data_IF_099900012892
#
_entry.id   IF_099900012892
#
_cell.length_a   1.000
_cell.length_b   1.000
_cell.length_c   1.000
_cell.angle_alpha   90.00
_cell.angle_beta   90.00
_cell.angle_gamma   90.00
#
_symmetry.space_group_name_H-M   'P 1'
#
loop_
_entity.id
_entity.type
_entity.pdbx_description
1 polymer ?
#
# COMPACT_ATOMS: atom_id res chain seq x y z
N UNK A 1 23.43 -44.82 -4.95
CA UNK A 1 23.49 -43.71 -6.59
C UNK A 1 24.32 -42.58 -6.16
N UNK A 2 25.52 -42.55 -6.75
CA UNK A 2 26.52 -41.02 -6.83
C UNK A 2 26.02 -40.14 -7.66
N UNK A 3 25.13 -39.77 -7.53
CA UNK A 3 24.91 -38.14 -8.25
C UNK A 3 25.91 -37.45 -8.93
N UNK A 4 27.21 -37.65 -8.52
CA UNK A 4 28.20 -36.82 -9.35
C UNK A 4 28.58 -37.30 -10.58
N UNK A 5 28.16 -38.73 -10.69
CA UNK A 5 28.77 -39.42 -11.63
C UNK A 5 27.54 -39.10 -12.94
N UNK A 6 26.59 -38.75 -12.60
CA UNK A 6 25.63 -38.58 -13.40
C UNK A 6 25.77 -37.05 -14.42
N UNK A 7 25.14 -37.23 -15.46
CA UNK A 7 25.28 -35.66 -16.94
C UNK A 7 24.83 -34.94 -16.43
N UNK A 8 25.46 -33.57 -16.57
CA UNK A 8 24.78 -32.17 -16.02
C UNK A 8 23.36 -31.99 -16.24
N UNK A 9 23.00 -32.71 -17.04
CA UNK A 9 21.34 -32.36 -17.97
C UNK A 9 20.38 -33.45 -16.78
N UNK A 10 21.24 -34.62 -16.81
CA UNK A 10 20.54 -35.47 -15.74
C UNK A 10 20.43 -34.60 -14.38
N UNK A 11 21.13 -34.06 -13.34
CA UNK A 11 21.49 -33.66 -12.29
C UNK A 11 21.06 -32.30 -12.44
N UNK A 12 20.45 -31.33 -13.89
CA UNK A 12 19.84 -30.18 -14.18
C UNK A 12 18.31 -30.70 -13.47
N UNK A 13 17.91 -31.63 -14.16
CA UNK A 13 16.28 -32.30 -14.39
C UNK A 13 16.03 -32.39 -12.77
N UNK A 14 17.07 -33.89 -12.42
CA UNK A 14 16.90 -33.40 -10.57
C UNK A 14 16.70 -32.29 -10.14
N UNK A 15 17.48 -31.61 -9.66
CA UNK A 15 17.75 -29.75 -9.16
C UNK A 15 16.42 -29.34 -9.35
N UNK A 16 15.78 -29.25 -10.77
CA UNK A 16 14.54 -28.51 -10.93
C UNK A 16 13.36 -29.15 -10.59
N UNK A 17 13.28 -30.26 -9.69
CA UNK A 17 12.11 -30.44 -9.22
C UNK A 17 12.33 -30.73 -7.83
N UNK A 18 13.52 -30.50 -6.65
CA UNK A 18 13.96 -30.17 -5.66
C UNK A 18 13.38 -28.80 -4.88
N UNK A 19 12.80 -29.38 -3.64
CA UNK A 19 12.29 -27.65 -3.27
C UNK A 19 13.54 -26.47 -3.13
N UNK A 20 13.29 -25.52 -2.52
CA UNK A 20 13.96 -24.62 -2.92
C UNK A 20 15.15 -24.87 -1.30
N UNK A 21 14.62 -24.96 -0.08
CA UNK A 21 15.33 -25.22 1.20
C UNK A 21 16.39 -26.48 0.70
N UNK A 22 15.73 -27.69 0.08
CA UNK A 22 16.73 -28.84 -0.30
C UNK A 22 17.55 -28.59 -1.09
N UNK A 23 17.28 -27.45 -2.27
CA UNK A 23 18.68 -26.93 -2.79
C UNK A 23 19.95 -26.47 -2.67
N UNK A 24 18.96 -25.65 -1.07
CA UNK A 24 20.43 -24.92 -0.31
C UNK A 24 21.19 -25.80 -0.07
N UNK A 25 20.48 -27.19 0.81
CA UNK A 25 21.10 -28.13 1.68
C UNK A 25 22.49 -28.72 0.65
N UNK A 26 21.71 -29.17 -1.04
CA UNK A 26 22.61 -29.47 -1.89
C UNK A 26 23.80 -29.01 -2.37
N UNK A 27 23.39 -27.35 -2.28
CA UNK A 27 24.62 -26.14 -2.61
C UNK A 27 25.84 -26.79 -1.93
N UNK A 28 25.20 -26.93 -0.71
CA UNK A 28 26.61 -27.15 0.41
C UNK A 28 27.16 -28.11 0.56
N UNK A 29 26.82 -29.10 -0.07
CA UNK A 29 27.34 -30.35 -0.03
C UNK A 29 28.47 -30.44 -1.13
N UNK A 30 28.81 -30.07 -2.05
CA UNK A 30 29.63 -30.16 -3.52
C UNK A 30 29.52 -28.67 -4.09
N UNK A 31 31.00 -28.56 -4.67
CA UNK A 31 31.13 -27.06 -5.31
C UNK A 31 30.72 -27.64 -6.82
N UNK A 32 30.39 -28.72 -7.45
CA UNK A 32 30.10 -28.74 -8.34
C UNK A 32 28.68 -28.76 -8.50
N UNK A 33 27.98 -29.07 -7.89
CA UNK A 33 26.38 -28.88 -7.60
C UNK A 33 25.98 -27.37 -7.54
N UNK A 34 26.93 -26.73 -6.55
CA UNK A 34 26.46 -25.51 -6.29
C UNK A 34 26.99 -24.53 -7.89
N UNK A 35 28.24 -24.90 -8.40
CA UNK A 35 28.05 -24.44 -10.15
C UNK A 35 27.06 -24.86 -10.42
N UNK A 36 26.52 -26.07 -11.04
CA UNK A 36 25.46 -26.37 -11.97
C UNK A 36 24.14 -25.17 -11.51
N UNK A 37 23.44 -25.36 -10.22
CA UNK A 37 22.31 -24.62 -9.69
C UNK A 37 22.49 -22.85 -10.00
N UNK A 38 23.83 -22.49 -9.52
CA UNK A 38 23.25 -21.62 -9.65
C UNK A 38 23.86 -20.74 -11.25
N UNK A 39 24.37 -21.42 -12.04
CA UNK A 39 24.58 -21.26 -13.32
C UNK A 39 22.85 -20.96 -14.11
N UNK A 40 22.16 -22.15 -13.41
CA UNK A 40 20.71 -22.62 -13.68
C UNK A 40 19.56 -22.11 -12.93
N UNK A 41 19.24 -21.05 -12.24
CA UNK A 41 18.91 -20.77 -11.14
C UNK A 41 17.43 -20.20 -11.80
N UNK A 42 17.13 -19.68 -12.99
CA UNK A 42 15.62 -19.61 -13.98
C UNK A 42 15.07 -20.88 -14.01
N UNK A 43 15.79 -22.08 -13.91
CA UNK A 43 15.19 -23.56 -14.02
C UNK A 43 14.72 -24.07 -12.97
N UNK A 44 15.54 -23.43 -11.56
CA UNK A 44 15.00 -24.30 -10.28
C UNK A 44 14.06 -24.06 -9.66
N UNK A 45 13.46 -24.50 -8.90
CA UNK A 45 12.38 -24.12 -7.97
C UNK A 45 12.81 -22.80 -7.05
N UNK A 46 12.18 -21.50 -7.23
CA UNK A 46 12.39 -20.19 -6.41
C UNK A 46 11.58 -20.41 -5.35
N UNK A 47 12.26 -20.04 -3.90
CA UNK A 47 11.35 -19.62 -2.94
C UNK A 47 10.28 -18.62 -3.12
N UNK A 48 9.17 -19.01 -2.60
CA UNK A 48 8.13 -17.69 -3.06
C UNK A 48 7.89 -16.92 -1.48
N UNK A 49 7.94 -15.73 -2.07
CA UNK A 49 7.76 -14.85 -1.17
C UNK A 49 6.06 -14.35 -0.78
N UNK A 50 5.73 -14.54 0.03
CA UNK A 50 4.20 -14.10 0.68
C UNK A 50 3.97 -12.58 1.39
N UNK A 51 5.28 -11.78 2.47
CA UNK A 51 5.50 -10.85 2.72
C UNK A 51 7.61 -10.46 2.56
N UNK A 52 6.99 -9.10 2.15
CA UNK A 52 8.28 -8.07 1.86
C UNK A 52 8.21 -6.72 2.44
N UNK A 53 8.87 -6.09 3.14
CA UNK A 53 9.74 -5.09 3.38
C UNK A 53 11.10 -4.69 2.87
N UNK A 54 10.60 -3.75 1.92
CA UNK A 54 11.96 -3.09 1.43
C UNK A 54 12.45 -1.53 2.12
N UNK A 55 13.32 -1.66 3.55
CA UNK A 55 13.81 -0.14 3.59
C UNK A 55 15.23 0.58 2.97
N UNK A 56 15.06 1.90 2.62
CA UNK A 56 16.22 2.50 2.47
C UNK A 56 16.51 3.72 2.84
N UNK A 57 17.34 4.10 3.50
CA UNK A 57 17.70 5.00 4.37
C UNK A 57 18.32 5.76 3.90
N UNK A 58 18.78 5.89 2.38
CA UNK A 58 19.50 6.51 1.77
C UNK A 58 19.44 7.94 2.34
N UNK A 59 20.19 8.78 3.33
CA UNK A 59 20.56 10.58 3.32
C UNK A 59 20.96 10.80 3.05
N UNK A 60 20.74 11.95 1.94
CA UNK A 60 22.06 12.46 1.11
C UNK A 60 23.05 11.53 -0.18
N UNK A 61 24.20 11.77 -0.46
CA UNK A 61 25.12 10.78 -0.96
C UNK A 61 25.37 9.80 -0.29
N UNK A 62 25.49 9.75 1.24
CA UNK A 62 25.66 8.50 1.68
C UNK A 62 24.95 7.36 1.29
N UNK A 63 25.76 5.89 0.63
CA UNK A 63 25.56 5.04 0.26
C UNK A 63 25.05 4.20 1.86
N UNK A 64 23.66 4.30 2.47
CA UNK A 64 23.42 2.89 3.16
C UNK A 64 22.82 1.90 2.65
N UNK A 65 22.72 0.53 3.53
CA UNK A 65 22.43 -0.49 3.12
C UNK A 65 20.71 -0.57 2.88
N UNK A 66 20.53 -1.33 1.92
CA UNK A 66 18.84 -1.58 1.38
C UNK A 66 18.91 -2.82 2.06
N UNK A 67 17.67 -2.31 3.30
CA UNK A 67 17.27 -3.59 4.20
C UNK A 67 16.28 -4.40 3.98
N UNK A 68 15.93 -5.70 4.17
CA UNK A 68 14.78 -6.49 3.04
C UNK A 68 14.37 -7.18 4.46
N UNK A 69 13.28 -7.31 4.96
CA UNK A 69 12.68 -7.90 5.65
C UNK A 69 11.51 -8.91 5.11
N UNK A 70 11.61 -10.28 5.38
CA UNK A 70 10.73 -10.96 4.13
C UNK A 70 10.05 -12.64 4.80
N UNK A 71 9.20 -13.05 4.37
CA UNK A 71 8.96 -14.15 4.91
C UNK A 71 8.53 -15.05 3.57
N UNK A 72 9.19 -16.25 3.24
CA UNK A 72 8.87 -17.36 2.30
C UNK A 72 7.20 -17.85 3.00
N UNK A 73 6.73 -18.26 1.57
CA UNK A 73 5.38 -19.36 1.89
C UNK A 73 5.65 -20.53 2.21
N UNK A 74 5.36 -20.99 3.35
CA UNK A 74 5.64 -22.54 3.39
C UNK A 74 4.22 -22.96 2.73
N UNK A 75 4.53 -24.07 1.74
CA UNK A 75 3.36 -24.56 0.81
C UNK A 75 2.34 -25.57 1.81
N UNK A 76 3.15 -26.15 3.01
CA UNK A 76 2.01 -27.05 3.95
C UNK A 76 1.20 -26.14 4.46
N UNK A 77 1.11 -25.40 4.60
CA UNK A 77 0.10 -23.95 5.31
C UNK A 77 -0.70 -23.10 4.66
N UNK A 78 -1.67 -24.17 4.25
CA UNK A 78 -3.24 -22.75 3.36
C UNK A 78 -3.44 -21.84 4.10
N UNK A 79 -3.12 -21.85 5.38
CA UNK A 79 -3.53 -21.09 6.11
C UNK A 79 -2.59 -19.72 5.97
N UNK A 80 -3.61 -18.58 5.24
CA UNK A 80 -2.66 -17.28 5.02
C UNK A 80 -1.92 -16.81 5.80
N UNK A 81 -0.42 -16.36 5.13
CA UNK A 81 0.50 -15.40 5.93
C UNK A 81 -0.13 -14.44 6.84
N UNK A 82 -0.65 -14.37 8.14
CA UNK A 82 -1.20 -13.71 9.29
C UNK A 82 -0.15 -13.42 9.89
N UNK A 83 -0.01 -11.98 10.43
CA UNK A 83 1.32 -11.43 11.08
C UNK A 83 2.33 -11.95 12.07
N UNK A 84 2.72 -13.61 12.04
CA UNK A 84 3.25 -13.65 13.23
C UNK A 84 4.85 -13.06 12.94
N UNK A 85 5.12 -12.22 13.11
CA UNK A 85 6.63 -11.20 13.45
C UNK A 85 7.93 -13.00 13.58
N UNK A 86 7.85 -13.61 14.08
CA UNK A 86 8.64 -15.12 14.46
C UNK A 86 8.93 -15.92 13.21
N UNK A 87 8.46 -15.08 11.95
CA UNK A 87 9.54 -15.85 10.73
C UNK A 87 9.87 -15.26 9.50
N UNK A 88 10.04 -13.92 10.06
CA UNK A 88 10.78 -12.81 9.06
C UNK A 88 12.25 -12.73 9.19
N UNK A 89 12.65 -13.38 8.43
CA UNK A 89 14.21 -13.00 7.20
C UNK A 89 14.69 -11.63 7.30
N UNK A 90 15.11 -11.44 7.91
CA UNK A 90 16.46 -10.31 7.41
C UNK A 90 18.04 -10.51 6.25
N UNK A 91 17.85 -9.24 5.66
CA UNK A 91 19.17 -9.45 4.64
C UNK A 91 19.04 -7.87 4.29
N UNK A 92 20.58 -7.61 4.04
CA UNK A 92 20.93 -6.69 3.84
C UNK A 92 22.33 -6.27 2.60
N UNK A 93 21.60 -5.02 1.75
CA UNK A 93 22.57 -5.33 0.62
C UNK A 93 23.25 -3.30 0.30
N UNK A 94 24.35 -3.98 0.32
CA UNK A 94 25.21 -2.22 0.38
C UNK A 94 25.81 -2.06 -1.33
N UNK A 95 25.06 -3.21 -1.77
CA UNK A 95 25.15 -2.76 -3.60
C UNK A 95 23.93 -3.23 -4.05
N UNK A 96 23.76 -2.56 -5.04
CA UNK A 96 22.59 -2.88 -5.95
C UNK A 96 22.15 -4.28 -7.11
N UNK A 97 23.48 -4.71 -7.30
CA UNK A 97 23.41 -5.72 -7.96
C UNK A 97 23.38 -7.03 -7.26
N UNK A 98 23.90 -6.95 -5.80
CA UNK A 98 23.19 -8.09 -4.67
C UNK A 98 21.99 -7.96 -4.46
N UNK A 99 21.08 -6.82 -4.48
CA UNK A 99 19.86 -6.72 -4.27
C UNK A 99 18.59 -6.97 -5.53
N UNK A 100 19.50 -7.00 -6.89
CA UNK A 100 18.71 -7.12 -7.80
C UNK A 100 19.18 -8.48 -8.49
N UNK A 101 19.73 -9.43 -7.82
CA UNK A 101 20.20 -10.90 -7.77
C UNK A 101 18.97 -11.88 -6.54
N UNK A 102 19.06 -10.99 -5.71
CA UNK A 102 18.27 -11.34 -4.89
C UNK A 102 16.45 -11.25 -5.17
N UNK A 103 16.19 -10.60 -5.63
CA UNK A 103 15.14 -10.64 -6.49
C UNK A 103 14.88 -11.35 -6.97
N UNK A 104 15.83 -11.67 -8.10
CA UNK A 104 15.33 -12.60 -9.38
C UNK A 104 15.82 -13.73 -8.82
N UNK A 105 16.41 -14.29 -7.52
CA UNK A 105 16.41 -15.34 -6.96
C UNK A 105 14.79 -15.70 -5.97
N UNK A 106 14.34 -15.08 -5.72
CA UNK A 106 12.84 -15.60 -5.44
C UNK A 106 11.67 -15.49 -6.30
N UNK A 107 10.92 -16.06 -6.09
CA UNK A 107 9.48 -15.61 -6.73
C UNK A 107 8.45 -14.88 -6.12
N UNK A 108 8.77 -14.02 -6.20
CA UNK A 108 7.26 -12.87 -6.31
C UNK A 108 5.62 -12.46 -6.39
N UNK A 109 5.32 -14.07 -7.34
CA UNK A 109 3.99 -14.70 -7.36
C UNK A 109 2.84 -14.53 -6.73
N UNK A 110 3.75 -14.87 -5.11
CA UNK A 110 2.66 -15.14 -4.12
C UNK A 110 2.87 -13.71 -3.33
N UNK A 111 3.45 -12.79 -3.56
CA UNK A 111 3.44 -11.71 -2.39
C UNK A 111 1.75 -11.15 -2.15
N UNK A 112 1.60 -11.24 -0.76
CA UNK A 112 0.26 -11.00 -0.06
C UNK A 112 0.60 -9.51 0.54
N UNK A 113 1.51 -9.40 0.98
CA UNK A 113 2.16 -8.34 1.65
C UNK A 113 3.22 -7.29 1.20
N UNK A 114 2.81 -6.25 0.72
CA UNK A 114 4.26 -5.29 0.55
C UNK A 114 4.03 -3.88 1.20
N UNK A 115 5.79 -3.52 1.79
CA UNK A 115 6.12 -2.41 2.52
C UNK A 115 7.08 -1.71 1.72
N UNK A 116 6.72 -0.88 1.62
CA UNK A 116 8.32 -0.30 1.03
C UNK A 116 8.48 1.53 1.80
N UNK A 117 9.83 1.50 2.68
CA UNK A 117 9.78 2.68 3.20
C UNK A 117 11.45 3.25 2.82
N UNK A 118 10.73 3.92 2.32
CA UNK A 118 11.90 5.13 1.54
C UNK A 118 12.31 6.32 2.37
N UNK A 119 13.69 6.92 2.05
CA UNK A 119 13.55 8.89 2.03
C UNK A 119 13.61 9.15 0.86
N UNK A 120 15.04 9.46 0.26
CA UNK A 120 15.31 10.06 -1.09
C UNK A 120 15.41 9.34 -1.69
N UNK A 121 15.79 8.57 -2.38
CA UNK A 121 16.37 7.29 -2.93
C UNK A 121 15.34 6.08 -3.18
N UNK A 122 14.90 6.32 -4.54
CA UNK A 122 13.92 4.94 -4.89
C UNK A 122 14.41 4.24 -6.12
N UNK A 123 15.47 4.31 -6.55
CA UNK A 123 16.05 2.98 -7.37
C UNK A 123 16.31 2.27 -6.90
N UNK A 124 15.68 1.97 -5.55
CA UNK A 124 16.04 0.32 -5.20
C UNK A 124 14.24 -0.26 -5.55
N UNK A 125 13.33 0.54 -5.52
CA UNK A 125 11.68 0.48 -5.58
C UNK A 125 11.75 0.36 -7.21
N UNK A 126 12.46 1.24 -8.18
CA UNK A 126 12.70 1.01 -9.49
C UNK A 126 12.61 -0.49 -9.70
N UNK A 127 14.06 -1.16 -9.03
CA UNK A 127 14.59 -2.59 -9.74
C UNK A 127 13.44 -3.29 -8.82
N UNK A 128 12.77 -2.92 -7.88
CA UNK A 128 11.43 -4.00 -7.48
C UNK A 128 10.29 -3.56 -8.40
N UNK A 129 9.69 -2.77 -8.94
CA UNK A 129 9.18 -2.60 -9.85
C UNK A 129 9.23 -3.42 -11.40
N UNK A 130 10.71 -3.52 -11.29
CA UNK A 130 11.22 -4.15 -12.71
C UNK A 130 11.18 -6.31 -12.25
N UNK A 131 11.25 -6.45 -11.36
CA UNK A 131 11.12 -7.81 -11.43
C UNK A 131 9.73 -8.39 -10.72
N UNK A 132 8.92 -7.28 -10.30
CA UNK A 132 7.87 -7.62 -9.99
C UNK A 132 6.59 -7.21 -10.52
N UNK A 133 5.66 -8.27 -11.31
CA UNK A 133 5.12 -8.01 -12.37
C UNK A 133 3.48 -7.73 -12.04
N UNK A 134 3.02 -7.21 -11.02
CA UNK A 134 2.04 -7.08 -10.23
C UNK A 134 1.02 -8.40 -10.13
N UNK A 135 0.14 -8.56 -8.98
CA UNK A 135 -0.61 -10.18 -8.84
C UNK A 135 -1.59 -9.19 -8.03
N UNK A 136 -2.60 -10.17 -8.64
CA UNK A 136 -4.37 -10.25 -8.31
C UNK A 136 -4.07 -10.70 -6.60
N UNK A 137 -3.24 -11.14 -5.93
CA UNK A 137 -3.18 -11.65 -4.63
C UNK A 137 -2.62 -10.53 -3.15
N UNK A 138 -2.19 -9.48 -3.95
CA UNK A 138 -1.50 -8.44 -2.90
C UNK A 138 -2.79 -8.09 -2.51
N UNK A 139 -2.88 -8.35 -0.81
CA UNK A 139 -4.02 -8.03 0.13
C UNK A 139 -3.79 -6.70 0.87
N UNK A 140 -2.29 -6.34 1.18
CA UNK A 140 -1.82 -5.10 1.80
C UNK A 140 -0.82 -4.28 0.83
N UNK A 141 -0.69 -2.74 0.95
CA UNK A 141 0.60 -2.00 0.60
C UNK A 141 0.62 -0.80 1.39
N UNK A 142 2.21 -1.00 2.26
CA UNK A 142 1.70 -0.06 2.83
C UNK A 142 3.48 1.00 2.10
N UNK A 143 3.45 2.13 1.99
CA UNK A 143 4.40 2.60 1.16
C UNK A 143 4.80 4.27 2.16
N UNK A 144 5.61 3.97 2.47
CA UNK A 144 6.03 5.53 3.72
C UNK A 144 7.35 5.89 3.35
N UNK A 145 6.75 7.43 3.10
CA UNK A 145 8.85 8.01 2.98
C UNK A 145 8.59 8.79 3.85
N UNK A 146 9.98 8.79 4.47
CA UNK A 146 10.78 9.55 5.81
C UNK A 146 11.12 10.52 5.58
N UNK A 147 11.69 10.79 4.46
CA UNK A 147 12.12 12.07 3.64
C UNK A 147 11.40 13.39 4.58
N UNK A 148 12.44 14.76 4.65
CA UNK A 148 11.80 15.94 5.09
C UNK A 148 11.56 16.11 3.70
N UNK A 149 10.33 16.76 3.10
CA UNK A 149 9.47 16.93 1.94
C UNK A 149 10.34 17.73 0.50
N UNK A 150 11.11 17.02 -0.08
CA UNK A 150 12.17 16.71 -0.95
C UNK A 150 11.15 16.82 -2.36
N UNK A 151 11.75 18.13 -3.55
CA UNK A 151 11.17 18.03 -4.72
C UNK A 151 11.61 17.08 -5.85
N UNK A 152 11.35 16.04 -5.12
CA UNK A 152 12.37 14.58 -5.81
C UNK A 152 11.31 13.88 -6.93
N UNK A 153 11.45 13.12 -7.81
CA UNK A 153 10.63 12.53 -9.00
C UNK A 153 10.44 11.44 -8.36
N UNK A 154 8.49 11.17 -7.84
CA UNK A 154 8.21 10.46 -7.55
C UNK A 154 7.76 8.83 -8.12
N UNK A 155 8.10 9.31 -9.90
CA UNK A 155 7.56 8.25 -10.65
C UNK A 155 8.03 6.53 -10.35
N UNK A 156 8.87 6.43 -9.80
CA UNK A 156 8.80 5.15 -9.22
C UNK A 156 7.78 4.64 -8.59
N UNK A 157 7.34 5.41 -7.64
CA UNK A 157 6.31 5.59 -6.33
C UNK A 157 4.68 5.54 -6.92
N UNK A 158 4.93 6.04 -8.70
CA UNK A 158 3.72 6.05 -8.96
C UNK A 158 3.36 4.66 -9.57
N UNK A 159 4.37 4.23 -10.87
CA UNK A 159 4.76 3.75 -11.17
C UNK A 159 4.22 2.00 -10.53
N UNK A 160 4.42 2.35 -9.25
CA UNK A 160 4.10 1.00 -8.36
C UNK A 160 3.18 0.89 -7.70
N UNK A 161 2.12 2.36 -7.87
CA UNK A 161 0.69 2.46 -7.12
C UNK A 161 0.21 1.35 -8.23
N UNK A 162 0.48 2.28 -9.95
CA UNK A 162 -0.34 1.49 -10.79
C UNK A 162 -0.11 -0.04 -11.04
N UNK A 163 1.19 -0.34 -10.42
CA UNK A 163 1.47 -2.22 -10.64
C UNK A 163 0.35 -2.68 -9.49
N UNK A 164 0.35 -2.31 -8.35
CA UNK A 164 -0.63 -2.77 -7.26
C UNK A 164 -2.07 -2.34 -7.58
N UNK A 165 -2.50 -1.94 -8.53
CA UNK A 165 -3.94 -1.10 -8.63
C UNK A 165 -5.09 -2.29 -8.03
N UNK A 166 -4.61 -3.73 -8.31
CA UNK A 166 -5.95 -4.82 -7.86
C UNK A 166 -5.50 -4.88 -6.25
N UNK A 167 -5.03 -4.23 -5.22
CA UNK A 167 -4.91 -4.40 -4.07
C UNK A 167 -6.06 -3.84 -2.87
N UNK A 168 -6.50 -5.17 -1.94
CA UNK A 168 -6.99 -4.74 -1.34
C UNK A 168 -7.18 -3.67 -0.13
N UNK A 169 -6.22 -3.26 0.54
CA UNK A 169 -5.77 -2.21 1.40
C UNK A 169 -4.58 -1.71 0.84
N UNK A 170 -3.99 -0.31 0.98
CA UNK A 170 -3.20 0.93 0.49
C UNK A 170 -3.20 1.63 1.56
N UNK A 171 -2.08 1.80 2.08
CA UNK A 171 -1.36 2.67 3.25
C UNK A 171 -0.20 3.70 2.12
N UNK A 172 -0.34 5.07 2.36
CA UNK A 172 0.45 6.57 2.16
C UNK A 172 0.42 7.13 2.81
N UNK A 173 1.92 6.93 3.27
CA UNK A 173 2.56 7.52 4.34
C UNK A 173 3.25 8.58 4.11
N UNK A 174 3.13 9.83 3.85
CA UNK A 174 3.87 11.13 3.63
C UNK A 174 4.79 11.20 2.40
N UNK A 175 3.51 10.12 1.27
CA UNK A 175 3.94 10.46 -0.17
C UNK A 175 3.62 11.59 -1.10
N UNK A 176 4.33 11.98 -1.73
CA UNK A 176 3.72 13.21 -2.50
C UNK A 176 2.93 12.57 -3.53
N UNK A 177 2.12 13.01 -3.83
CA UNK A 177 1.80 12.04 -5.59
C UNK A 177 1.87 13.38 -6.74
N UNK A 178 1.52 14.60 -6.04
CA UNK A 178 1.60 16.09 -6.78
C UNK A 178 3.07 16.28 -6.65
N UNK A 179 3.48 15.97 -8.18
CA UNK A 179 5.57 16.76 -8.12
C UNK A 179 5.11 17.69 -9.55
N UNK A 180 6.17 18.57 -10.13
CA UNK A 180 5.51 19.43 -10.70
C UNK A 180 5.61 18.37 -12.40
N UNK A 181 5.66 18.01 -12.33
CA UNK A 181 5.67 16.99 -13.54
C UNK A 181 3.89 16.34 -13.42
N UNK A 182 3.16 16.10 -12.81
CA UNK A 182 2.00 15.82 -12.43
C UNK A 182 1.18 16.19 -11.91
N UNK A 183 0.90 17.60 -12.35
CA UNK A 183 0.02 18.47 -11.12
C UNK A 183 -1.42 17.76 -11.22
N UNK A 184 -1.56 16.79 -12.19
CA UNK A 184 -2.87 16.12 -12.41
C UNK A 184 -3.06 14.15 -12.11
N UNK A 185 -2.07 14.23 -10.92
CA UNK A 185 -1.99 12.71 -10.85
C UNK A 185 -3.36 12.42 -10.53
N UNK A 186 -3.78 11.28 -11.52
CA UNK A 186 -5.22 10.45 -10.91
C UNK A 186 -4.79 8.82 -10.85
N UNK A 187 -5.45 8.52 -9.37
CA UNK A 187 -5.10 7.18 -9.41
C UNK A 187 -5.87 6.05 -10.23
N UNK A 188 -5.05 5.33 -10.30
CA UNK A 188 -5.54 3.85 -11.45
C UNK A 188 -7.18 3.77 -10.86
N UNK A 189 -7.96 3.11 -11.32
CA UNK A 189 -9.09 2.75 -11.37
C UNK A 189 -8.79 1.52 -10.54
N UNK A 190 -8.77 1.20 -9.37
CA UNK A 190 -9.00 0.26 -8.00
C UNK A 190 -9.74 -1.14 -8.86
N UNK A 191 -9.48 -2.21 -8.96
CA UNK A 191 -10.28 -3.23 -9.56
C UNK A 191 -10.76 -4.12 -7.74
N UNK A 192 -9.80 -4.08 -6.66
CA UNK A 192 -10.30 -4.62 -5.12
C UNK A 192 -10.06 -3.81 -3.87
N UNK A 193 -9.67 -2.19 -4.28
CA UNK A 193 -9.21 -1.78 -3.30
C UNK A 193 -10.57 -1.30 -2.01
N UNK A 194 -10.26 -1.49 -1.01
CA UNK A 194 -12.10 -1.53 0.48
C UNK A 194 -10.78 -0.55 1.09
N UNK A 195 -9.91 -0.22 1.07
CA UNK A 195 -9.66 0.48 2.38
C UNK A 195 -8.33 1.23 1.36
N UNK A 196 -8.04 2.88 1.54
CA UNK A 196 -7.07 3.00 1.39
C UNK A 196 -6.54 4.10 2.54
N UNK A 197 -5.64 4.24 3.39
CA UNK A 197 -5.13 5.60 3.80
C UNK A 197 -4.45 6.01 3.20
N UNK A 198 -4.37 7.39 4.05
CA UNK A 198 -3.41 8.57 3.21
C UNK A 198 -3.11 9.62 4.24
N UNK A 199 -2.01 9.58 4.67
CA UNK A 199 -1.23 10.49 6.05
C UNK A 199 -0.52 11.57 4.56
N UNK A 200 -0.80 12.95 4.62
CA UNK A 200 -0.11 14.03 4.56
C UNK A 200 0.66 14.94 5.95
N UNK A 201 1.85 14.71 5.87
CA UNK A 201 2.66 15.90 6.70
C UNK A 201 3.25 16.99 5.99
N UNK A 202 2.49 17.97 6.66
CA UNK A 202 3.17 19.36 6.27
C UNK A 202 2.41 20.13 5.12
N UNK A 203 2.35 21.28 4.73
CA UNK A 203 1.88 22.28 3.66
C UNK A 203 1.69 21.65 2.16
N UNK A 204 2.50 20.17 2.14
CA UNK A 204 2.71 19.81 0.42
C UNK A 204 1.04 18.79 0.52
N UNK A 205 -0.11 19.57 -0.68
CA UNK A 205 -0.92 18.94 -1.01
C UNK A 205 -0.45 17.58 -1.60
N UNK A 206 -0.54 16.48 -1.11
CA UNK A 206 -0.38 15.26 -2.12
C UNK A 206 -1.44 15.01 -2.90
N UNK A 207 -2.48 15.60 -2.93
CA UNK A 207 -3.80 15.01 -3.58
C UNK A 207 -4.76 16.03 -4.40
N UNK A 208 -4.89 15.83 -5.25
CA UNK A 208 -5.91 16.97 -6.25
C UNK A 208 -7.49 16.81 -5.63
N UNK A 209 -8.38 18.00 -5.66
CA UNK A 209 -9.62 17.53 -6.03
C UNK A 209 -9.87 16.81 -6.65
N UNK A 210 -9.42 16.89 -8.16
CA UNK A 210 -9.72 15.83 -9.22
C UNK A 210 -9.16 14.39 -8.72
N UNK A 211 -8.04 14.25 -8.50
CA UNK A 211 -7.89 12.81 -7.55
C UNK A 211 -8.72 12.25 -6.56
N UNK A 212 -9.18 12.96 -6.00
CA UNK A 212 -10.29 12.92 -4.74
C UNK A 212 -11.60 12.42 -6.09
N UNK A 213 -12.02 13.24 -6.43
CA UNK A 213 -13.69 13.17 -7.81
C UNK A 213 -12.83 11.61 -8.19
N UNK A 214 -11.68 11.37 -8.80
CA UNK A 214 -11.37 10.09 -9.30
C UNK A 214 -11.65 8.88 -8.64
N UNK A 215 -10.99 9.20 -7.34
CA UNK A 215 -11.08 7.96 -6.30
C UNK A 215 -12.33 7.14 -5.92
N UNK A 216 -13.69 8.88 -5.33
CA UNK A 216 -14.87 8.52 -5.08
C UNK A 216 -15.49 8.04 -7.03
N UNK A 217 -15.55 8.54 -7.77
CA UNK A 217 -16.13 7.58 -8.79
C UNK A 217 -15.91 5.90 -9.02
N UNK A 218 -13.90 5.56 -9.26
CA UNK A 218 -14.17 4.99 -9.32
C UNK A 218 -13.83 3.71 -8.49
N UNK A 219 -14.61 3.99 -7.09
CA UNK A 219 -14.05 3.20 -5.92
C UNK A 219 -15.31 1.84 -6.14
N UNK A 220 -15.55 1.02 -5.71
CA UNK A 220 -16.48 -0.07 -4.75
C UNK A 220 -17.36 0.06 -4.35
N UNK A 221 -18.21 -0.64 -4.39
CA UNK A 221 -19.17 -0.73 -3.04
C UNK A 221 -18.46 -0.90 -1.64
N UNK A 222 -18.89 -0.68 -0.31
CA UNK A 222 -18.02 -0.68 1.01
C UNK A 222 -16.27 -0.44 0.81
N UNK A 223 -16.20 1.00 0.56
CA UNK A 223 -14.94 1.60 0.37
C UNK A 223 -14.57 2.76 1.51
N UNK A 224 -13.65 2.50 2.11
CA UNK A 224 -12.98 3.03 3.45
C UNK A 224 -11.56 4.22 2.77
N UNK A 225 -12.50 5.47 2.96
CA UNK A 225 -10.65 6.32 2.74
C UNK A 225 -10.34 6.56 4.13
N UNK A 226 -9.34 6.51 4.35
CA UNK A 226 -8.81 7.60 5.74
C UNK A 226 -7.67 8.30 5.75
N UNK A 227 -8.15 9.53 5.71
CA UNK A 227 -7.25 10.61 5.57
C UNK A 227 -6.71 11.18 6.91
N UNK A 228 -5.68 11.51 6.76
CA UNK A 228 -4.55 11.99 8.11
C UNK A 228 -4.00 13.24 7.59
N UNK A 229 -4.03 14.21 8.47
CA UNK A 229 -3.36 15.28 8.19
C UNK A 229 -3.54 16.50 9.18
N UNK A 230 -2.34 16.91 8.90
CA UNK A 230 -2.19 18.30 9.98
C UNK A 230 -2.78 19.64 9.38
N UNK A 231 -2.70 19.82 7.95
CA UNK A 231 -3.30 20.62 7.29
C UNK A 231 -5.06 20.96 7.31
N UNK A 232 -5.44 21.81 7.94
CA UNK A 232 -6.98 22.09 8.26
C UNK A 232 -7.54 22.48 6.79
N UNK A 233 -6.81 23.23 6.42
CA UNK A 233 -7.40 23.91 4.91
C UNK A 233 -8.10 23.09 3.86
N UNK A 234 -6.39 21.81 3.65
CA UNK A 234 -7.32 20.79 3.06
C UNK A 234 -7.73 19.54 3.44
N UNK A 235 -7.92 19.67 4.60
CA UNK A 235 -9.32 18.71 5.24
C UNK A 235 -10.37 18.96 5.09
N UNK A 236 -10.78 20.31 4.97
CA UNK A 236 -11.76 21.26 4.73
C UNK A 236 -12.38 21.09 3.14
N UNK A 237 -11.17 21.04 2.54
CA UNK A 237 -11.35 21.21 0.99
C UNK A 237 -11.69 19.52 0.66
N UNK A 238 -11.09 18.49 1.18
CA UNK A 238 -11.12 17.10 1.01
C UNK A 238 -12.49 16.96 1.90
N UNK A 239 -13.47 17.42 2.51
CA UNK A 239 -14.66 17.59 3.39
C UNK A 239 -15.90 17.64 2.72
N UNK A 240 -15.77 18.81 1.76
CA UNK A 240 -16.60 19.55 0.74
C UNK A 240 -16.49 18.53 -0.25
N UNK A 241 -15.52 18.41 -1.05
CA UNK A 241 -15.48 17.86 -2.15
C UNK A 241 -16.45 16.38 -1.96
N UNK A 242 -15.87 15.43 -0.67
CA UNK A 242 -16.67 14.29 -0.12
C UNK A 242 -18.76 14.38 -0.28
N UNK A 243 -18.59 15.75 0.60
CA UNK A 243 -20.01 16.22 0.77
C UNK A 243 -20.83 16.90 -0.09
N UNK A 244 -20.11 17.17 -0.97
CA UNK A 244 -20.62 17.92 -2.58
C UNK A 244 -20.86 16.81 -3.48
N UNK A 245 -20.18 15.99 -3.56
CA UNK A 245 -20.29 15.03 -4.80
C UNK A 245 -21.11 13.72 -4.48
N UNK A 246 -21.22 13.13 -3.16
CA UNK A 246 -21.99 12.29 -2.32
C UNK A 246 -23.30 12.73 -2.31
N UNK A 247 -23.52 13.82 -1.87
CA UNK A 247 -24.88 14.39 -1.63
C UNK A 247 -25.31 15.18 -3.02
N UNK A 248 -24.86 15.11 -4.07
CA UNK A 248 -25.34 15.37 -5.31
C UNK A 248 -26.11 14.29 -5.93
N UNK A 249 -24.86 13.12 -6.12
CA UNK A 249 -25.23 11.56 -6.85
C UNK A 249 -26.54 10.75 -6.11
N UNK A 250 -26.74 11.32 -4.70
CA UNK A 250 -28.04 10.59 -4.35
C UNK A 250 -29.41 10.76 -4.71
N UNK A 251 -29.04 12.30 -5.60
CA UNK A 251 -30.65 12.51 -6.01
C UNK A 251 -31.19 11.38 -7.08
N UNK A 252 -30.21 10.57 -7.77
CA UNK A 252 -30.47 10.11 -9.44
C UNK A 252 -29.99 8.63 -8.93
N UNK A 253 -29.24 8.07 -8.38
CA UNK A 253 -28.33 6.90 -8.10
C UNK A 253 -28.42 6.50 -6.84
N UNK A 254 -29.62 5.40 -6.61
CA UNK A 254 -29.37 4.23 -5.44
C UNK A 254 -28.62 3.39 -5.95
N UNK A 255 -27.34 3.52 -5.97
CA UNK A 255 -26.02 2.62 -6.58
C UNK A 255 -25.93 2.21 -4.26
N UNK A 256 -26.19 0.59 -4.38
CA UNK A 256 -25.42 0.40 -2.97
C UNK A 256 -23.90 0.62 -2.61
N UNK A 257 -23.97 1.87 -2.56
CA UNK A 257 -22.53 1.84 -2.45
C UNK A 257 -22.24 2.86 -1.15
N UNK A 258 -21.82 1.84 0.04
CA UNK A 258 -21.33 2.33 1.01
C UNK A 258 -19.87 2.87 0.94
N UNK A 259 -19.54 3.99 1.30
CA UNK A 259 -18.59 4.97 1.51
C UNK A 259 -18.39 5.49 3.25
N UNK A 260 -17.01 4.62 3.37
CA UNK A 260 -16.42 5.77 4.89
C UNK A 260 -15.84 6.53 4.76
N UNK A 261 -15.47 7.72 5.33
CA UNK A 261 -14.62 8.85 4.97
C UNK A 261 -14.19 9.02 6.39
N UNK A 262 -12.96 8.64 6.91
CA UNK A 262 -12.62 9.13 8.15
C UNK A 262 -11.41 10.39 7.99
N UNK A 263 -11.81 11.30 8.51
CA UNK A 263 -10.76 12.50 8.09
C UNK A 263 -10.06 12.55 9.61
N UNK A 264 -9.12 12.74 9.62
CA UNK A 264 -8.13 12.64 10.96
C UNK A 264 -7.32 14.22 11.36
N UNK A 265 -7.56 14.92 12.02
CA UNK A 265 -6.57 16.21 11.87
C UNK A 265 -5.66 16.19 13.04
N UNK A 266 -4.80 16.64 12.71
CA UNK A 266 -3.47 16.37 13.93
C UNK A 266 -3.42 17.53 14.44
N UNK A 267 -4.38 18.54 14.84
CA UNK A 267 -4.78 20.19 15.72
C UNK A 267 -5.56 19.73 16.81
N UNK A 268 -5.31 20.74 17.67
CA UNK A 268 -6.51 21.33 18.68
C UNK A 268 -7.94 21.32 18.18
N UNK A 269 -8.88 20.71 18.57
CA UNK A 269 -10.30 20.62 18.04
C UNK A 269 -10.99 22.50 18.22
N UNK A 270 -11.55 23.16 17.62
CA UNK A 270 -12.18 24.26 18.45
C UNK A 270 -13.86 24.56 17.52
N UNK A 271 -14.86 25.00 18.53
CA UNK A 271 -16.06 24.96 18.44
C UNK A 271 -16.64 25.26 16.56
N UNK A 272 -15.30 26.50 16.05
CA UNK A 272 -15.18 26.91 14.63
C UNK A 272 -15.54 25.93 13.83
N UNK A 273 -14.33 24.68 13.95
CA UNK A 273 -14.02 23.64 13.43
C UNK A 273 -15.50 22.95 13.00
N UNK A 274 -16.26 22.67 14.73
CA UNK A 274 -17.11 21.62 14.94
C UNK A 274 -18.07 22.26 13.88
N UNK A 275 -18.52 23.54 14.02
CA UNK A 275 -20.03 24.31 13.68
C UNK A 275 -19.12 23.70 11.42
N UNK A 276 -18.10 23.56 11.41
CA UNK A 276 -17.55 23.89 9.99
C UNK A 276 -18.11 22.31 9.60
N UNK A 277 -17.46 21.45 10.20
CA UNK A 277 -17.98 19.94 10.04
C UNK A 277 -19.60 19.79 9.99
N UNK A 278 -20.20 20.09 10.46
CA UNK A 278 -21.56 19.86 10.86
C UNK A 278 -22.16 20.69 9.87
N UNK A 279 -21.87 21.61 9.59
CA UNK A 279 -22.43 22.63 8.20
C UNK A 279 -22.36 22.36 7.27
N UNK A 280 -21.10 21.29 6.70
CA UNK A 280 -21.22 20.45 5.51
C UNK A 280 -21.90 19.59 5.12
N UNK A 281 -22.25 18.58 6.23
CA UNK A 281 -23.12 17.86 6.35
C UNK A 281 -24.52 18.38 6.19
N UNK A 282 -25.27 18.82 6.50
CA UNK A 282 -26.36 19.54 6.76
C UNK A 282 -27.01 20.69 5.59
N UNK A 283 -25.98 21.00 4.95
CA UNK A 283 -26.43 21.66 3.48
C UNK A 283 -26.21 20.41 2.98
N UNK A 284 -25.87 19.54 2.99
CA UNK A 284 -25.91 18.20 2.07
C UNK A 284 -26.86 17.36 1.92
N UNK A 285 -28.37 18.04 3.10
CA UNK A 285 -28.89 16.82 3.73
C UNK A 285 -28.10 15.53 4.02
N UNK A 286 -27.60 15.66 4.71
CA UNK A 286 -27.15 14.50 5.44
C UNK A 286 -27.68 14.79 7.10
N UNK A 287 -28.44 13.54 7.72
CA UNK A 287 -28.68 13.74 9.52
C UNK A 287 -26.93 13.62 10.35
N UNK A 288 -27.06 14.09 10.57
CA UNK A 288 -25.66 14.81 11.41
C UNK A 288 -26.37 14.12 12.94
N UNK A 289 -25.63 12.75 13.23
CA UNK A 289 -24.90 12.18 14.61
C UNK A 289 -23.40 12.74 15.12
N UNK A 290 -23.98 13.30 16.32
CA UNK A 290 -23.21 14.14 17.81
C UNK A 290 -22.39 12.67 18.48
N UNK A 291 -21.27 11.78 18.39
CA UNK A 291 -20.92 11.31 19.13
C UNK A 291 -19.40 11.78 20.00
N UNK A 292 -19.28 11.96 21.01
CA UNK A 292 -18.36 12.06 21.88
C UNK A 292 -18.02 10.90 22.41
N UNK A 293 -16.96 9.94 21.74
CA UNK A 293 -16.56 8.74 21.99
C UNK A 293 -15.05 8.97 22.60
N UNK A 294 -15.22 8.14 23.81
CA UNK A 294 -13.72 7.93 24.41
C UNK A 294 -12.74 7.87 23.66
N UNK A 295 -11.38 8.84 23.64
CA UNK A 295 -10.84 8.51 22.63
C UNK A 295 -10.40 9.81 21.20
N UNK A 296 -11.49 10.18 21.18
CA UNK A 296 -11.80 11.26 19.70
C UNK A 296 -12.61 12.53 20.65
N UNK A 297 -11.87 13.56 20.46
CA UNK A 297 -12.56 14.87 20.55
C UNK A 297 -13.58 15.37 20.54
N UNK A 298 -14.11 14.59 18.71
CA UNK A 298 -15.20 14.52 18.53
C UNK A 298 -15.67 13.88 17.26
N UNK A 299 -16.71 13.22 16.66
CA UNK A 299 -16.99 12.31 15.55
C UNK A 299 -18.11 12.80 15.39
N UNK A 300 -18.50 13.38 13.67
CA UNK A 300 -19.38 13.83 13.18
C UNK A 300 -19.91 12.59 12.21
N UNK A 301 -20.90 11.90 12.52
CA UNK A 301 -21.47 10.87 11.09
C UNK A 301 -22.61 11.51 11.15
N UNK A 302 -22.33 11.70 9.28
CA UNK A 302 -23.08 12.63 8.43
C UNK A 302 -23.99 10.84 7.91
N UNK A 303 -25.23 10.43 7.44
CA UNK A 303 -26.05 9.64 7.26
C UNK A 303 -26.97 10.19 5.99
N UNK A 304 -26.97 9.46 5.27
CA UNK A 304 -28.03 10.01 3.88
C UNK A 304 -29.27 8.50 3.62
N UNK A 305 -29.91 8.36 3.75
CA UNK A 305 -31.08 7.45 3.21
C UNK A 305 -30.81 7.29 1.74
N UNK A 306 -31.01 6.36 0.92
CA UNK A 306 -31.59 6.70 -0.61
C UNK A 306 -32.79 6.87 -0.63
N UNK A 307 -33.73 7.87 -1.64
CA UNK A 307 -35.19 7.73 -1.09
C UNK A 307 -35.95 6.98 -2.41
N UNK A 308 -35.07 5.80 -3.05
CA UNK A 308 -35.71 4.76 -4.14
C UNK A 308 -35.44 3.28 -3.95
N UNK A 309 -34.83 2.98 -2.67
CA UNK A 309 -34.40 2.21 -2.09
C UNK A 309 -34.79 1.26 -0.42
N UNK A 310 -35.41 0.39 -0.97
CA UNK A 310 -36.15 -0.01 0.08
C UNK A 310 -35.26 -1.02 1.17
N UNK A 311 -33.92 -1.54 0.58
CA UNK A 311 -32.92 -1.28 1.23
C UNK A 311 -32.22 -0.21 1.51
N UNK A 312 -31.76 -0.27 2.70
CA UNK A 312 -31.10 1.30 3.77
C UNK A 312 -29.57 1.43 3.11
N UNK A 313 -29.38 1.82 1.60
CA UNK A 313 -28.30 2.28 1.39
C UNK A 313 -27.47 3.20 1.71
N UNK A 314 -26.63 3.19 2.64
CA UNK A 314 -26.23 4.32 3.81
C UNK A 314 -24.99 4.57 3.72
N UNK A 315 -24.72 5.99 3.09
CA UNK A 315 -23.54 6.57 3.28
C UNK A 315 -23.52 6.98 4.43
N UNK A 316 -22.38 6.75 4.79
CA UNK A 316 -21.49 7.21 6.39
C UNK A 316 -20.15 8.10 6.28
N UNK A 317 -20.60 9.71 6.55
CA UNK A 317 -19.26 10.16 6.87
C UNK A 317 -18.59 10.20 8.05
N UNK A 318 -17.62 9.86 8.20
CA UNK A 318 -16.70 10.09 9.54
C UNK A 318 -16.01 11.01 9.73
N UNK A 319 -16.22 11.92 10.31
CA UNK A 319 -15.10 13.00 10.42
C UNK A 319 -14.58 12.81 11.85
N UNK A 320 -13.60 12.34 12.54
CA UNK A 320 -13.26 11.77 13.25
C UNK A 320 -11.40 12.67 13.69
N UNK A 321 -12.21 13.46 14.47
CA UNK A 321 -10.64 14.42 15.07
C UNK A 321 -10.36 13.84 16.50
N UNK A 322 -8.94 14.08 16.32
CA UNK A 322 -7.78 13.55 17.17
C UNK A 322 -6.77 14.36 17.71
N UNK A 323 -6.47 14.95 19.09
CA UNK A 323 -6.06 15.51 19.67
C UNK A 323 -5.09 14.43 20.12
N UNK A 324 -3.72 14.27 18.89
CA UNK A 324 -2.62 13.74 18.92
C UNK A 324 -1.81 14.61 19.14
N UNK A 325 -0.79 14.60 20.56
CA UNK A 325 -0.12 14.94 21.10
C UNK A 325 1.27 14.36 21.07
N UNK A 326 1.54 15.01 19.89
CA UNK A 326 3.25 14.23 19.31
C UNK A 326 4.21 14.70 19.92
#
# INVERSE_FOLDING_TARGET
MNLLLLSEYIQLKIFSNVDSKSLFNVKLTCRRFYLIIEKNIHKMKRPKLCYIKLISNHINYIKKPIRIQYKICNQSEETFCYHSSVHDRKVCFVDMVEYEKFLYNCDLTMLCHIQLDYHENTDFIKLFNNCYDGNEYVESVVINNSAKISKRNNRDILNFIYKVKNTNSMVLKKVILNNQIHENYEFPVFSKLKYLQIEQIGNHCCITRNSILSLINNSKNEFTLNFISNNINFVKEISRCFADNVGSHTKYICAEKSFEVILCLHKNFTLSRSSFFKNILENNNFSVENTNIENFDCVYIGRKKCCFSSTSSLIELRFCIFNIYV
#
